data_IF_085118182317
#
_entry.id   IF_085118182317
#
_cell.length_a   1.000
_cell.length_b   1.000
_cell.length_c   1.000
_cell.angle_alpha   90.00
_cell.angle_beta   90.00
_cell.angle_gamma   90.00
#
_symmetry.space_group_name_H-M   'P 1'
#
loop_
_entity.id
_entity.type
_entity.pdbx_description
1 polymer ?
#
# COMPACT_ATOMS: atom_id res chain seq x y z
N UNK A 1 2.22 -3.47 18.30
CA UNK A 1 2.64 -2.11 18.49
C UNK A 1 2.12 -1.67 19.11
N UNK A 2 2.54 -0.70 20.09
CA UNK A 2 1.68 0.68 20.65
C UNK A 2 2.62 1.61 20.09
N UNK A 3 3.08 2.55 19.09
CA UNK A 3 3.65 3.73 19.03
C UNK A 3 3.18 5.02 19.20
N UNK A 4 4.23 6.16 20.61
CA UNK A 4 3.67 7.63 20.33
C UNK A 4 2.92 8.03 19.34
N UNK A 5 1.90 8.95 19.86
CA UNK A 5 1.65 9.87 19.20
C UNK A 5 2.48 10.69 18.18
N UNK A 6 3.73 11.19 18.48
CA UNK A 6 4.92 11.95 17.59
C UNK A 6 5.42 10.87 16.91
N UNK A 7 5.80 9.53 17.51
CA UNK A 7 6.20 8.70 16.36
C UNK A 7 4.92 8.97 14.78
N UNK A 8 3.86 8.39 15.54
CA UNK A 8 2.77 7.95 14.22
C UNK A 8 2.89 9.34 13.26
N UNK A 9 2.69 10.44 14.43
CA UNK A 9 2.83 11.73 13.36
C UNK A 9 4.17 12.36 12.54
N UNK A 10 5.28 11.65 13.04
CA UNK A 10 6.44 11.68 12.66
C UNK A 10 6.24 10.80 10.76
N UNK A 11 5.85 9.30 10.99
CA UNK A 11 5.52 8.47 10.10
C UNK A 11 4.97 8.97 8.80
N UNK A 12 3.95 9.54 9.23
CA UNK A 12 3.06 10.47 8.17
C UNK A 12 3.66 11.73 7.58
N UNK A 13 4.25 12.43 8.46
CA UNK A 13 4.72 13.51 7.35
C UNK A 13 5.69 13.21 6.87
N UNK A 14 6.84 12.13 7.36
CA UNK A 14 7.66 11.84 6.15
C UNK A 14 7.28 11.07 5.17
N UNK A 15 6.09 10.21 4.90
CA UNK A 15 5.33 9.82 3.83
C UNK A 15 4.69 10.69 3.07
N UNK A 16 3.84 12.20 3.68
CA UNK A 16 3.37 13.03 2.97
C UNK A 16 4.88 14.23 2.32
N UNK A 17 5.77 14.25 3.03
CA UNK A 17 6.92 14.74 1.99
C UNK A 17 7.44 14.30 0.69
N UNK A 18 7.92 12.73 0.70
CA UNK A 18 8.10 12.43 -0.03
C UNK A 18 6.74 12.29 -1.39
N UNK A 19 5.51 12.03 -0.76
CA UNK A 19 4.81 12.04 -2.64
C UNK A 19 4.72 13.54 -2.57
N UNK A 20 4.71 14.22 -1.95
CA UNK A 20 4.76 16.05 -2.59
C UNK A 20 5.87 15.99 -3.38
N UNK A 21 7.07 15.41 -3.33
CA UNK A 21 8.40 15.41 -4.04
C UNK A 21 8.38 14.88 -5.64
N UNK A 22 7.66 13.62 -5.37
CA UNK A 22 6.74 12.98 -6.28
C UNK A 22 5.93 13.59 -6.99
N UNK A 23 5.34 13.79 -6.64
CA UNK A 23 3.87 14.94 -7.57
C UNK A 23 4.41 15.73 -8.67
N UNK A 24 5.45 16.36 -8.05
CA UNK A 24 6.21 17.67 -8.28
C UNK A 24 7.46 17.62 -9.58
N UNK A 25 8.07 16.24 -9.00
CA UNK A 25 9.19 15.21 -10.36
C UNK A 25 8.16 15.36 -11.41
N UNK A 26 7.11 14.35 -11.19
CA UNK A 26 5.88 13.81 -12.10
C UNK A 26 5.62 14.78 -13.22
N UNK A 27 5.02 15.95 -12.32
CA UNK A 27 4.61 17.36 -13.08
C UNK A 27 5.88 17.88 -14.05
N UNK A 28 7.24 17.42 -13.70
CA UNK A 28 8.45 18.13 -14.56
C UNK A 28 8.73 17.25 -15.34
N UNK A 29 8.16 15.64 -15.78
CA UNK A 29 8.55 15.15 -16.63
C UNK A 29 9.99 14.57 -16.25
N UNK A 30 10.32 14.58 -14.99
CA UNK A 30 12.33 14.35 -14.09
C UNK A 30 11.91 12.81 -13.85
N UNK A 31 12.27 11.80 -14.72
CA UNK A 31 11.86 10.38 -14.63
C UNK A 31 13.41 10.58 -13.27
N UNK A 32 14.05 10.70 -13.18
CA UNK A 32 15.67 10.46 -12.36
C UNK A 32 14.46 11.02 -10.85
N UNK A 33 14.21 12.05 -10.53
CA UNK A 33 13.67 12.80 -9.40
C UNK A 33 12.51 11.69 -8.85
N UNK A 34 11.69 11.39 -9.81
CA UNK A 34 10.48 10.09 -9.78
C UNK A 34 10.86 9.00 -8.98
N UNK A 35 11.93 8.35 -9.92
CA UNK A 35 12.67 7.12 -9.07
C UNK A 35 13.05 7.15 -7.73
N UNK A 36 13.55 8.47 -7.12
CA UNK A 36 14.15 8.59 -6.25
C UNK A 36 13.11 8.82 -5.25
N UNK A 37 12.36 10.14 -5.11
CA UNK A 37 11.09 9.76 -4.43
C UNK A 37 10.24 8.46 -4.15
N UNK A 38 10.36 7.88 -5.39
CA UNK A 38 9.45 6.66 -5.16
C UNK A 38 10.48 5.29 -4.24
N UNK A 39 11.70 5.23 -4.06
CA UNK A 39 12.80 4.97 -3.65
C UNK A 39 12.29 4.89 -2.17
N UNK A 40 12.48 6.37 -1.80
CA UNK A 40 12.20 6.98 -0.65
C UNK A 40 10.50 6.72 0.01
N UNK A 41 9.66 6.54 -0.84
CA UNK A 41 8.75 6.47 -0.22
C UNK A 41 8.78 4.81 0.39
N UNK A 42 9.75 3.74 -0.34
CA UNK A 42 9.77 2.40 -0.04
C UNK A 42 10.12 2.47 1.20
N UNK A 43 11.30 2.97 1.27
CA UNK A 43 12.40 3.37 2.43
C UNK A 43 11.26 3.60 3.75
N UNK A 44 10.89 4.60 3.67
CA UNK A 44 9.76 5.02 4.88
C UNK A 44 8.93 4.03 5.29
N UNK A 45 8.21 3.46 4.11
CA UNK A 45 7.25 2.36 4.31
C UNK A 45 8.19 1.23 4.52
N UNK A 46 8.90 0.51 4.64
CA UNK A 46 9.66 -0.22 5.06
C UNK A 46 9.77 -0.23 7.09
N UNK A 47 10.52 1.32 7.08
CA UNK A 47 10.75 1.18 8.47
C UNK A 47 9.42 1.71 9.19
N UNK A 48 8.36 2.04 8.54
CA UNK A 48 7.11 1.85 9.10
C UNK A 48 6.39 0.67 9.69
N UNK A 49 6.72 -0.01 8.68
CA UNK A 49 6.29 -1.71 9.02
C UNK A 49 7.26 -2.44 9.85
N UNK A 50 8.54 -1.63 9.87
CA UNK A 50 9.08 -2.29 10.95
C UNK A 50 8.92 -1.60 12.82
N UNK A 51 8.64 -0.49 12.44
CA UNK A 51 8.18 0.35 13.46
C UNK A 51 6.17 -0.31 14.17
N UNK A 52 6.44 -0.77 13.20
CA UNK A 52 4.77 -1.92 13.62
C UNK A 52 5.03 -3.38 14.07
N UNK A 53 5.78 -3.34 13.84
CA UNK A 53 6.25 -4.94 13.94
C UNK A 53 6.32 -6.07 13.05
N UNK A 54 5.78 -5.25 12.09
CA UNK A 54 4.78 -6.20 10.83
C UNK A 54 5.90 -6.59 9.66
N UNK A 55 7.41 -6.94 9.71
CA UNK A 55 8.44 -7.30 9.27
C UNK A 55 8.04 -8.94 8.55
N UNK A 56 7.91 -9.47 9.28
CA UNK A 56 7.43 -11.14 9.24
C UNK A 56 6.26 -11.51 8.81
N UNK A 57 5.11 -10.37 8.87
CA UNK A 57 3.75 -10.84 8.31
C UNK A 57 3.56 -9.93 6.98
N UNK A 58 4.15 -8.83 6.70
CA UNK A 58 3.74 -7.82 5.66
C UNK A 58 3.55 -8.35 4.01
N UNK A 59 4.65 -9.49 4.09
CA UNK A 59 5.00 -9.97 2.65
C UNK A 59 2.93 -11.17 2.19
N UNK A 60 2.87 -11.60 3.23
CA UNK A 60 1.61 -12.19 3.49
C UNK A 60 0.29 -11.52 3.47
N UNK A 61 0.61 -10.34 4.38
CA UNK A 61 -0.77 -9.21 4.10
C UNK A 61 -0.65 -8.56 2.68
N UNK A 62 0.55 -8.36 2.26
CA UNK A 62 0.27 -8.28 0.78
C UNK A 62 -0.06 -8.85 -0.30
N UNK A 63 0.17 -10.32 0.21
CA UNK A 63 -0.22 -11.63 -0.65
C UNK A 63 -1.91 -11.55 -0.77
N UNK A 64 -2.71 -11.48 0.28
CA UNK A 64 -3.51 -11.38 0.90
C UNK A 64 -4.82 -10.28 -0.01
N UNK A 65 -3.87 -9.04 0.47
CA UNK A 65 -4.71 -7.61 -0.65
C UNK A 65 -4.85 -8.32 -1.99
N UNK A 66 -3.54 -8.80 -2.34
CA UNK A 66 -3.59 -8.99 -3.74
C UNK A 66 -4.81 -10.08 -4.13
N UNK A 67 -4.78 -11.10 -3.42
CA UNK A 67 -5.48 -12.34 -3.83
C UNK A 67 -7.34 -11.73 -3.88
N UNK A 68 -7.21 -10.55 -2.84
CA UNK A 68 -8.41 -10.35 -2.65
C UNK A 68 -8.73 -8.96 -3.96
N UNK A 69 -7.60 -8.58 -4.14
CA UNK A 69 -7.61 -7.45 -5.49
C UNK A 69 -8.19 -8.39 -6.84
N UNK A 70 -7.74 -9.53 -6.74
CA UNK A 70 -7.79 -10.37 -7.81
C UNK A 70 -9.27 -10.81 -8.08
N UNK A 71 -9.76 -10.82 -6.99
CA UNK A 71 -11.35 -11.63 -7.01
C UNK A 71 -12.53 -10.30 -7.24
N UNK A 72 -11.94 -9.18 -7.45
CA UNK A 72 -12.96 -7.91 -8.08
C UNK A 72 -12.98 -8.32 -9.33
N UNK A 73 -12.28 -8.88 -10.13
CA UNK A 73 -12.12 -9.10 -11.66
C UNK A 73 -12.96 -9.56 -11.77
N UNK A 74 -13.79 -9.66 -13.79
CA UNK A 74 -14.76 -9.93 -14.07
C UNK A 74 -14.53 -11.13 -14.62
N UNK A 75 -15.87 -11.48 -14.87
CA UNK A 75 -15.77 -13.26 -15.85
C UNK A 75 -14.90 -13.47 -16.73
N UNK A 76 -14.32 -11.97 -17.76
CA UNK A 76 -13.46 -12.50 -18.39
C UNK A 76 -11.89 -12.03 -17.89
N UNK A 77 -11.90 -11.85 -16.67
CA UNK A 77 -10.15 -11.85 -15.55
C UNK A 77 -9.79 -9.87 -16.20
N UNK A 78 -10.65 -9.15 -16.34
CA UNK A 78 -10.61 -7.87 -16.81
C UNK A 78 -11.22 -7.06 -15.02
N UNK A 79 -10.44 -5.71 -15.15
CA UNK A 79 -10.76 -4.76 -13.74
C UNK A 79 -12.48 -4.43 -14.11
N UNK A 80 -13.51 -4.46 -13.49
CA UNK A 80 -14.71 -3.69 -13.59
C UNK A 80 -14.64 -2.31 -13.56
N UNK A 81 -14.38 -1.04 -14.15
CA UNK A 81 -14.30 0.47 -13.90
C UNK A 81 -15.78 1.16 -14.02
N UNK A 82 -15.91 1.90 -13.07
CA UNK A 82 -16.19 2.61 -12.78
C UNK A 82 -16.36 3.78 -13.84
N UNK A 83 -16.88 4.91 -14.49
CA UNK A 83 -16.77 6.44 -15.04
C UNK A 83 -15.57 6.73 -14.66
N UNK A 84 -15.28 7.22 -13.59
CA UNK A 84 -14.19 7.66 -12.73
C UNK A 84 -12.88 6.88 -12.68
N UNK A 85 -12.72 5.77 -13.50
CA UNK A 85 -11.41 4.47 -13.34
C UNK A 85 -11.57 3.58 -12.19
N UNK A 86 -12.60 4.13 -10.85
CA UNK A 86 -12.36 3.35 -9.84
C UNK A 86 -12.87 1.34 -10.21
N UNK A 87 -11.82 0.91 -9.81
CA UNK A 87 -12.17 -0.76 -9.86
C UNK A 87 -13.15 -0.85 -8.91
N UNK A 88 -14.27 -1.39 -9.19
CA UNK A 88 -15.72 -2.07 -8.90
C UNK A 88 -15.61 -3.05 -7.97
N UNK A 89 -16.34 -4.16 -7.27
CA UNK A 89 -16.25 -5.08 -6.68
C UNK A 89 -17.06 -6.43 -7.91
N UNK A 90 -16.49 -7.31 -8.61
CA UNK A 90 -16.49 -8.61 -9.18
C UNK A 90 -17.55 -9.33 -8.31
N UNK A 91 -18.50 -10.13 -8.86
CA UNK A 91 -19.46 -11.21 -8.43
C UNK A 91 -18.83 -12.18 -7.38
N UNK A 92 -17.36 -12.09 -7.65
CA UNK A 92 -16.57 -12.92 -6.44
C UNK A 92 -15.77 -12.28 -5.21
N UNK A 93 -16.21 -11.06 -5.49
CA UNK A 93 -14.97 -10.83 -4.47
C UNK A 93 -15.30 -10.96 -2.84
N UNK A 94 -14.24 -10.78 -2.23
CA UNK A 94 -14.22 -10.98 -1.17
C UNK A 94 -13.09 -10.53 -0.22
N UNK A 95 -13.68 -9.97 1.22
CA UNK A 95 -12.06 -8.95 1.62
C UNK A 95 -11.21 -9.40 2.14
N UNK A 96 -10.32 -8.90 2.12
CA UNK A 96 -8.79 -9.46 2.59
C UNK A 96 -9.32 -10.02 3.92
N UNK A 97 -8.23 -11.31 4.65
CA UNK A 97 -9.08 -11.41 6.18
C UNK A 97 -7.65 -11.53 6.63
N UNK A 98 -6.97 -10.31 7.32
CA UNK A 98 -6.24 -9.58 7.53
C UNK A 98 -5.74 -9.96 9.19
N UNK A 99 -6.96 -10.09 9.83
CA UNK A 99 -7.25 -10.95 10.84
C UNK A 99 -6.44 -12.04 11.18
N UNK A 100 -6.67 -13.30 10.27
CA UNK A 100 -6.40 -14.49 10.74
C UNK A 100 -5.02 -13.98 10.41
N UNK A 101 -4.03 -13.26 9.01
CA UNK A 101 -2.68 -13.15 9.24
C UNK A 101 -1.56 -12.76 10.62
N UNK A 102 -3.00 -11.72 11.17
CA UNK A 102 -2.09 -10.80 12.18
C UNK A 102 -1.78 -11.74 13.14
N UNK A 103 -3.15 -12.49 13.29
CA UNK A 103 -3.09 -14.25 15.08
C UNK A 103 -2.11 -15.33 14.78
N UNK A 104 -1.89 -15.55 13.61
CA UNK A 104 -1.14 -16.65 12.60
C UNK A 104 -0.43 -16.88 13.80
N UNK A 105 0.23 -18.17 14.85
CA UNK A 105 1.58 -18.52 15.65
C UNK A 105 2.50 -18.16 14.57
N UNK A 106 3.56 -17.99 14.63
CA UNK A 106 4.76 -18.18 14.04
C UNK A 106 4.79 -19.49 14.01
#
# INVERSE_FOLDING_TARGET
VNLSENKLKLRFDLMAEENEEYLEAAKNNNIIEVADALGDMLYILCGTILEHGMQHKIEAIFNEIQRSNMSKLGADGEPIYREDGKVLKGPNYFKPNIYDIINEKP
#
